data_IF_630674933637
#
_entry.id   IF_630674933637
#
_cell.length_a   1.000
_cell.length_b   1.000
_cell.length_c   1.000
_cell.angle_alpha   90.00
_cell.angle_beta   90.00
_cell.angle_gamma   90.00
#
_symmetry.space_group_name_H-M   'P 1'
#
loop_
_entity.id
_entity.type
_entity.pdbx_description
1 polymer ?
#
# COMPACT_ATOMS: atom_id res chain seq x y z
N UNK A 1 1.17 -10.06 16.53
CA UNK A 1 0.99 -9.11 15.32
C UNK A 1 -0.02 -8.98 15.02
N UNK A 2 -0.12 -7.97 13.93
CA UNK A 2 -1.69 -7.28 14.04
C UNK A 2 -1.63 -6.94 12.56
N UNK A 3 -3.10 -7.05 12.47
CA UNK A 3 -3.54 -6.86 10.98
C UNK A 3 -3.51 -4.86 10.67
N UNK A 4 -3.36 -4.99 9.41
CA UNK A 4 -2.69 -3.52 8.67
C UNK A 4 -3.82 -3.82 7.07
N UNK A 5 -4.27 -2.90 6.93
CA UNK A 5 -4.50 -2.37 5.54
C UNK A 5 -4.03 -1.08 5.04
N UNK A 6 -3.20 -1.23 3.81
CA UNK A 6 -2.53 -0.34 3.72
C UNK A 6 -2.89 0.16 2.19
N UNK A 7 -2.87 1.71 2.18
CA UNK A 7 -3.52 1.98 0.63
C UNK A 7 -2.31 2.86 0.68
N UNK A 8 -1.81 2.63 -0.98
CA UNK A 8 -0.94 3.76 -1.07
C UNK A 8 -0.71 4.24 -2.70
N UNK A 9 -0.64 5.27 -2.96
CA UNK A 9 -0.88 5.84 -4.49
C UNK A 9 0.34 6.20 -4.78
N UNK A 10 1.25 5.59 -5.82
CA UNK A 10 1.99 6.00 -6.78
C UNK A 10 2.28 6.83 -8.18
N UNK A 11 3.00 7.97 -8.29
CA UNK A 11 2.57 9.04 -9.03
C UNK A 11 2.60 8.61 -10.87
N UNK A 12 1.71 8.68 -11.95
CA UNK A 12 1.21 7.64 -12.91
C UNK A 12 2.24 7.93 -14.03
N UNK A 13 3.12 8.67 -13.73
CA UNK A 13 4.42 8.67 -14.55
C UNK A 13 5.45 7.45 -14.23
N UNK A 14 5.32 6.75 -12.72
CA UNK A 14 5.85 6.21 -11.73
C UNK A 14 5.15 4.47 -11.63
N UNK A 15 3.72 4.27 -12.88
CA UNK A 15 2.90 3.40 -12.64
C UNK A 15 4.15 2.01 -13.10
N UNK A 16 4.34 1.88 -13.74
CA UNK A 16 5.26 0.29 -14.40
C UNK A 16 6.67 0.45 -12.60
N UNK A 17 6.63 1.42 -12.30
CA UNK A 17 7.55 0.36 -11.06
C UNK A 17 6.98 -0.45 -9.89
N UNK A 18 5.48 -0.32 -9.91
CA UNK A 18 4.39 -0.65 -9.05
C UNK A 18 4.55 -2.16 -8.56
N UNK A 19 4.89 -3.12 -9.57
CA UNK A 19 5.15 -4.48 -9.44
C UNK A 19 6.38 -4.95 -8.83
N UNK A 20 7.20 -3.96 -8.78
CA UNK A 20 8.69 -4.29 -8.08
C UNK A 20 8.48 -3.79 -6.48
N UNK A 21 8.12 -2.71 -6.63
CA UNK A 21 7.45 -1.84 -5.37
C UNK A 21 6.60 -3.15 -4.60
N UNK A 22 5.77 -3.70 -5.05
CA UNK A 22 4.66 -5.11 -4.35
C UNK A 22 5.72 -6.04 -4.01
N UNK A 23 6.56 -6.27 -4.81
CA UNK A 23 7.44 -7.38 -4.62
C UNK A 23 8.13 -7.31 -3.42
N UNK A 24 8.67 -6.17 -3.62
CA UNK A 24 9.81 -5.58 -2.42
C UNK A 24 9.20 -5.32 -0.72
N UNK A 25 7.77 -5.26 -0.92
CA UNK A 25 6.83 -5.14 0.53
C UNK A 25 6.93 -6.37 0.77
N UNK A 26 6.30 -6.79 -0.08
CA UNK A 26 6.08 -8.02 0.01
C UNK A 26 7.52 -9.25 0.75
N UNK A 27 8.51 -9.40 0.47
CA UNK A 27 9.50 -9.65 0.34
C UNK A 27 9.54 -9.30 2.38
N UNK A 28 9.51 -7.56 2.15
CA UNK A 28 10.15 -7.29 3.58
C UNK A 28 8.81 -8.06 4.78
N UNK A 29 7.61 -7.99 4.27
CA UNK A 29 6.64 -8.77 5.28
C UNK A 29 7.22 -10.15 5.59
N UNK A 30 7.38 -10.82 4.53
CA UNK A 30 7.51 -12.31 4.78
C UNK A 30 9.19 -12.82 5.60
N UNK A 31 9.98 -11.98 5.31
CA UNK A 31 11.14 -12.09 5.85
C UNK A 31 11.50 -11.77 7.38
N UNK A 32 10.12 -10.87 7.75
CA UNK A 32 9.89 -10.97 8.99
C UNK A 32 9.08 -11.64 9.80
N UNK A 33 8.59 -12.11 8.86
CA UNK A 33 7.64 -13.59 9.17
C UNK A 33 5.88 -12.80 9.41
N UNK A 34 5.55 -12.29 9.00
CA UNK A 34 4.45 -11.85 9.00
C UNK A 34 4.06 -12.37 7.72
N UNK A 35 2.63 -11.87 7.62
CA UNK A 35 1.79 -12.37 6.41
C UNK A 35 0.80 -11.59 5.62
N UNK A 36 1.00 -12.14 4.27
CA UNK A 36 0.14 -10.82 3.66
C UNK A 36 -1.01 -11.45 3.33
N UNK A 37 -2.46 -10.79 3.64
CA UNK A 37 -3.42 -11.69 3.16
C UNK A 37 -3.77 -11.38 2.15
N UNK A 38 -3.93 -9.99 1.24
CA UNK A 38 -4.48 -9.98 -0.12
C UNK A 38 -3.93 -8.28 -0.48
N UNK A 39 -2.76 -8.52 -1.67
CA UNK A 39 -3.03 -6.97 -2.19
C UNK A 39 -3.96 -7.43 -3.73
N UNK A 40 -3.88 -5.95 -4.03
CA UNK A 40 -4.84 -5.60 -4.70
C UNK A 40 -4.23 -4.12 -5.88
N UNK A 41 -4.15 -4.17 -6.90
CA UNK A 41 -3.83 -3.71 -7.56
C UNK A 41 -4.74 -2.76 -8.51
N UNK A 42 -5.15 -1.34 -8.29
CA UNK A 42 -6.44 -0.94 -8.99
C UNK A 42 -5.68 -0.39 -9.92
N UNK A 43 -4.70 -0.11 -10.29
CA UNK A 43 -4.52 0.66 -11.65
C UNK A 43 -4.33 2.02 -11.47
N UNK A 44 -4.31 3.31 -12.12
CA UNK A 44 -4.69 4.32 -12.73
C UNK A 44 -5.69 4.76 -12.50
N UNK A 45 -6.36 5.62 -11.35
CA UNK A 45 -7.76 5.81 -10.77
C UNK A 45 -7.54 7.94 -10.68
N UNK A 46 -8.50 8.56 -10.91
CA UNK A 46 -8.51 9.61 -10.79
C UNK A 46 -8.45 10.28 -9.31
N UNK A 47 -7.99 10.81 -8.68
CA UNK A 47 -8.03 11.50 -7.59
C UNK A 47 -8.86 12.56 -7.70
N UNK A 48 -9.57 12.02 -5.89
CA UNK A 48 -10.79 12.94 -5.63
C UNK A 48 -10.40 14.01 -5.62
N UNK A 49 -9.39 14.29 -5.11
CA UNK A 49 -8.92 16.02 -5.06
C UNK A 49 -7.38 15.69 -5.35
N UNK A 50 -7.06 16.81 -6.74
CA UNK A 50 -6.03 16.99 -7.31
C UNK A 50 -5.15 17.54 -6.13
N UNK A 51 -3.29 16.19 -6.61
CA UNK A 51 -2.27 16.78 -5.79
C UNK A 51 -1.25 17.63 -6.54
N UNK A 52 -1.22 18.81 -5.91
CA UNK A 52 -0.88 19.97 -7.34
C UNK A 52 -1.47 19.81 -8.67
N UNK A 53 -0.20 19.89 -9.76
CA UNK A 53 -0.96 19.51 -11.02
C UNK A 53 -1.41 17.40 -11.25
N UNK A 54 -1.51 17.26 -10.33
CA UNK A 54 -1.48 15.13 -10.40
C UNK A 54 -2.94 14.96 -10.33
N UNK A 55 -3.71 14.77 -11.77
CA UNK A 55 -4.99 14.34 -11.44
C UNK A 55 -5.62 12.92 -11.37
N UNK A 56 -4.94 11.92 -11.22
CA UNK A 56 -4.50 10.61 -11.22
C UNK A 56 -3.24 10.15 -10.67
N UNK A 57 -4.10 8.85 -10.18
CA UNK A 57 -2.46 7.97 -9.43
C UNK A 57 -2.80 6.32 -9.59
N UNK A 58 -1.98 6.28 -9.26
CA UNK A 58 -2.08 4.16 -8.98
C UNK A 58 -2.03 3.68 -7.66
N UNK A 59 -3.58 3.24 -7.70
CA UNK A 59 -3.36 2.76 -6.42
C UNK A 59 -2.96 0.94 -6.41
N UNK A 60 -2.90 0.98 -4.99
CA UNK A 60 -2.33 -0.43 -4.11
C UNK A 60 -2.92 -0.39 -3.27
N UNK A 61 -2.96 -1.63 -2.83
CA UNK A 61 -3.60 -1.91 -1.27
C UNK A 61 -3.19 -3.37 -1.01
N UNK A 62 -2.83 -3.03 0.47
CA UNK A 62 -2.43 -3.99 0.87
C UNK A 62 -3.19 -5.05 2.14
N UNK A 63 -3.14 -5.80 2.60
CA UNK A 63 -3.99 -6.15 3.71
C UNK A 63 -2.55 -7.43 4.41
N UNK A 64 -2.12 -6.76 5.39
CA UNK A 64 -0.76 -7.45 5.93
C UNK A 64 -1.25 -7.70 7.64
N UNK A 65 -0.35 -9.03 7.67
CA UNK A 65 0.07 -9.02 9.05
C UNK A 65 1.33 -8.47 9.74
N UNK A 66 1.71 -8.09 10.30
CA UNK A 66 2.79 -7.72 11.17
C UNK A 66 2.94 -7.31 12.43
N UNK A 67 4.03 -7.06 12.73
CA UNK A 67 4.74 -6.09 13.91
C UNK A 67 5.08 -4.95 13.77
N UNK A 68 4.77 -3.76 15.31
CA UNK A 68 4.94 -2.32 14.55
C UNK A 68 6.49 -2.25 14.56
N UNK A 69 7.42 -2.70 14.00
CA UNK A 69 8.76 -2.77 13.45
C UNK A 69 8.79 -2.99 12.52
N UNK A 70 8.11 -3.75 11.79
CA UNK A 70 7.79 -4.40 10.44
C UNK A 70 7.22 -2.93 9.36
N UNK A 71 5.90 -3.10 10.08
CA UNK A 71 5.50 -1.53 9.76
C UNK A 71 6.02 -0.46 9.88
N UNK A 72 7.01 -0.19 11.09
CA UNK A 72 7.63 1.52 10.59
C UNK A 72 8.68 1.44 9.41
N UNK A 73 9.10 -0.04 9.32
CA UNK A 73 10.25 0.06 8.29
C UNK A 73 9.54 0.14 6.83
N UNK A 74 7.89 -0.17 6.93
CA UNK A 74 7.19 -0.04 5.58
C UNK A 74 6.73 1.22 5.12
N UNK A 75 6.34 1.98 6.66
CA UNK A 75 6.06 3.13 6.21
C UNK A 75 7.37 4.26 5.85
N UNK A 76 8.26 3.89 6.50
CA UNK A 76 10.08 4.20 5.74
C UNK A 76 9.84 4.34 4.76
N UNK A 77 9.61 2.99 4.24
CA UNK A 77 9.42 3.29 2.61
C UNK A 77 8.83 3.90 1.69
N UNK A 78 7.49 3.83 2.34
CA UNK A 78 7.06 5.21 1.30
C UNK A 78 6.99 6.26 2.11
N UNK A 79 7.34 6.30 3.02
CA UNK A 79 8.24 7.78 3.23
C UNK A 79 9.01 8.46 2.70
N UNK A 80 9.95 7.63 1.91
CA UNK A 80 11.10 8.36 1.26
C UNK A 80 11.31 7.85 -0.20
N UNK A 81 10.01 7.40 -0.57
CA UNK A 81 10.38 6.71 -2.21
C UNK A 81 9.38 7.71 -3.02
N UNK A 82 10.47 8.68 -3.91
CA UNK A 82 9.83 9.35 -4.56
C UNK A 82 8.52 9.59 -5.30
N UNK A 83 8.24 8.02 -5.95
CA UNK A 83 6.85 7.93 -6.80
C UNK A 83 6.12 7.58 -6.12
N UNK A 84 6.26 7.41 -4.13
CA UNK A 84 4.56 7.35 -3.60
C UNK A 84 4.24 8.33 -3.33
N UNK A 85 3.09 9.24 -3.84
CA UNK A 85 2.67 10.80 -3.26
C UNK A 85 2.00 10.49 -2.29
N UNK A 86 1.41 9.64 -1.80
CA UNK A 86 0.59 9.39 -0.13
C UNK A 86 0.35 7.82 0.22
N UNK A 87 -0.03 7.60 1.46
CA UNK A 87 0.37 6.06 1.61
C UNK A 87 -1.09 6.46 3.00
N UNK A 88 -1.80 5.16 3.37
CA UNK A 88 -2.47 5.26 4.70
C UNK A 88 -2.55 4.25 5.20
N UNK A 89 -2.30 4.05 6.77
CA UNK A 89 -2.30 2.82 7.20
C UNK A 89 -3.41 2.44 8.08
N UNK A 90 -4.25 1.72 7.78
CA UNK A 90 -5.26 1.44 8.98
C UNK A 90 -5.12 0.53 9.66
N UNK A 91 -5.44 0.24 10.63
CA UNK A 91 -5.17 -0.99 12.27
C UNK A 91 -6.61 -1.95 12.19
N UNK A 92 -6.18 -3.47 11.55
CA UNK A 92 -7.84 -3.56 11.45
C UNK A 92 -7.54 -4.92 12.75
N UNK A 93 -9.16 -5.16 13.29
CA UNK A 93 -9.15 -6.33 13.76
C UNK A 93 -9.02 -7.54 13.59
N UNK A 94 -9.21 -7.73 12.16
CA UNK A 94 -8.89 -9.06 11.30
C UNK A 94 -8.82 -8.91 10.00
N UNK A 95 -7.87 -9.99 9.22
CA UNK A 95 -7.48 -9.55 7.94
C UNK A 95 -8.89 -9.75 7.25
N UNK A 96 -8.85 -8.86 6.27
CA UNK A 96 -9.74 -9.09 5.21
C UNK A 96 -9.16 -9.19 3.84
N UNK A 97 -9.75 -10.33 3.29
CA UNK A 97 -9.63 -11.22 2.29
C UNK A 97 -10.65 -11.11 1.09
N UNK A 98 -11.42 -10.22 1.20
CA UNK A 98 -12.80 -10.27 0.32
C UNK A 98 -12.72 -8.82 -0.14
N UNK A 99 -13.35 -8.53 -1.81
CA UNK A 99 -13.09 -7.72 -1.99
C UNK A 99 -14.17 -7.31 -1.51
N UNK A 100 -14.19 -5.68 -2.25
CA UNK A 100 -15.70 -5.07 -1.80
C UNK A 100 -15.98 -3.94 -1.18
N UNK A 101 -14.73 -3.60 -0.19
CA UNK A 101 -15.22 -3.16 1.01
C UNK A 101 -15.44 -1.60 0.51
N UNK A 102 -16.53 -1.09 1.18
CA UNK A 102 -16.71 0.15 0.81
C UNK A 102 -16.04 1.44 1.25
N UNK A 103 -15.69 1.43 2.24
CA UNK A 103 -14.70 2.58 2.79
C UNK A 103 -13.78 3.07 2.24
N UNK A 104 -13.34 2.33 0.52
CA UNK A 104 -12.31 2.64 -0.14
C UNK A 104 -12.66 4.09 -0.87
#
# INVERSE_FOLDING_TARGET
MRHYEIVFIVHPDQSEQVPAMVERYRATVQTAGGKIHRIEDWGRRQLAYPLGKVFKAHYVLLNIEVDAKTLDELEHGFKFNDAVLRHLVVRMKKAFTKIGRAHV
#
